data_IF_723907854235
#
_entry.id   IF_723907854235
#
_cell.length_a   1.000
_cell.length_b   1.000
_cell.length_c   1.000
_cell.angle_alpha   90.00
_cell.angle_beta   90.00
_cell.angle_gamma   90.00
#
_symmetry.space_group_name_H-M   'P 1'
#
loop_
_entity.id
_entity.type
_entity.pdbx_description
1 polymer ?
#
# COMPACT_ATOMS: atom_id res chain seq x y z
N UNK A 1 -9.85 -24.25 -14.99
CA UNK A 1 -11.43 -25.04 -14.18
C UNK A 1 -11.88 -24.35 -13.42
N UNK A 2 -13.20 -24.74 -13.25
CA UNK A 2 -14.23 -23.82 -12.65
C UNK A 2 -13.82 -24.33 -10.60
N UNK A 3 -13.79 -22.82 -10.03
CA UNK A 3 -13.79 -23.25 -8.76
C UNK A 3 -14.90 -22.76 -7.84
N UNK A 4 -15.16 -24.56 -7.33
CA UNK A 4 -16.39 -24.38 -6.65
C UNK A 4 -16.75 -23.31 -5.28
N UNK A 5 -15.45 -23.38 -4.88
CA UNK A 5 -15.21 -22.13 -3.74
C UNK A 5 -15.68 -20.73 -3.80
N UNK A 6 -15.43 -20.31 -4.96
CA UNK A 6 -16.14 -18.97 -5.81
C UNK A 6 -17.12 -19.01 -6.37
N UNK A 7 -18.14 -19.72 -6.04
CA UNK A 7 -19.12 -19.49 -6.65
C UNK A 7 -20.11 -18.51 -6.22
N UNK A 8 -21.36 -17.87 -6.81
CA UNK A 8 -21.94 -18.38 -8.22
C UNK A 8 -20.68 -17.70 -9.45
N UNK A 9 -19.43 -17.44 -8.88
CA UNK A 9 -18.48 -17.02 -10.30
C UNK A 9 -17.70 -18.05 -10.59
N UNK A 10 -17.12 -18.09 -11.40
CA UNK A 10 -16.23 -19.27 -12.75
C UNK A 10 -15.11 -19.28 -11.85
N UNK A 11 -14.07 -18.05 -11.02
CA UNK A 11 -12.86 -18.02 -10.41
C UNK A 11 -12.69 -17.24 -9.21
N UNK A 12 -11.94 -16.99 -8.36
CA UNK A 12 -12.07 -16.54 -7.48
C UNK A 12 -11.50 -14.94 -8.12
N UNK A 13 -10.88 -14.88 -9.40
CA UNK A 13 -10.17 -13.41 -9.70
C UNK A 13 -11.94 -12.95 -10.28
N UNK A 14 -12.47 -13.67 -10.87
CA UNK A 14 -13.71 -12.56 -11.64
C UNK A 14 -14.55 -12.43 -9.84
N UNK A 15 -14.60 -13.53 -8.70
CA UNK A 15 -15.35 -13.01 -7.43
C UNK A 15 -14.84 -11.87 -6.95
N UNK A 16 -13.64 -11.63 -6.98
CA UNK A 16 -13.33 -10.49 -6.21
C UNK A 16 -13.27 -9.71 -6.93
N UNK A 17 -12.92 -9.39 -8.43
CA UNK A 17 -13.29 -7.79 -9.43
C UNK A 17 -14.08 -7.50 -9.32
N UNK A 18 -15.68 -8.04 -9.02
CA UNK A 18 -16.78 -8.14 -8.70
C UNK A 18 -17.05 -7.42 -7.79
N UNK A 19 -17.09 -7.74 -6.57
CA UNK A 19 -17.17 -7.59 -5.05
C UNK A 19 -16.19 -6.85 -4.54
N UNK A 20 -15.11 -6.47 -4.79
CA UNK A 20 -14.08 -5.70 -4.69
C UNK A 20 -13.51 -4.56 -5.79
N UNK A 21 -12.67 -5.07 -6.79
CA UNK A 21 -12.12 -4.41 -7.35
C UNK A 21 -12.88 -3.31 -8.58
N UNK A 22 -14.04 -3.70 -8.91
CA UNK A 22 -14.72 -3.07 -9.88
C UNK A 22 -15.81 -2.26 -9.11
N UNK A 23 -16.23 -2.74 -7.77
CA UNK A 23 -16.75 -1.59 -6.81
C UNK A 23 -15.97 -0.85 -6.10
N UNK A 24 -14.58 -0.93 -6.05
CA UNK A 24 -14.19 0.42 -5.63
C UNK A 24 -14.12 1.27 -6.98
N UNK A 25 -13.85 0.83 -8.15
CA UNK A 25 -13.39 1.61 -8.97
C UNK A 25 -14.47 2.49 -9.10
N UNK A 26 -15.94 2.37 -8.79
CA UNK A 26 -16.90 2.69 -9.27
C UNK A 26 -17.89 2.72 -7.71
N UNK A 27 -17.12 3.66 -6.82
CA UNK A 27 -18.55 3.80 -5.75
C UNK A 27 -18.48 4.40 -5.61
N UNK A 28 -20.56 4.12 -5.23
CA UNK A 28 -21.53 5.11 -5.06
C UNK A 28 -21.66 5.76 -3.46
N UNK A 29 -21.60 6.97 -3.34
CA UNK A 29 -21.98 7.78 -2.24
C UNK A 29 -23.24 7.94 -2.41
N UNK A 30 -24.01 7.62 -1.24
CA UNK A 30 -25.41 8.06 -1.03
C UNK A 30 -25.71 9.27 -0.24
N UNK A 31 -27.17 9.62 -0.52
CA UNK A 31 -27.39 10.92 0.39
C UNK A 31 -28.60 9.85 1.58
N UNK A 32 -28.72 11.04 2.42
CA UNK A 32 -29.87 10.30 3.63
C UNK A 32 -31.12 9.34 2.98
N UNK A 33 -31.44 9.21 1.58
CA UNK A 33 -32.62 9.13 1.11
C UNK A 33 -32.07 7.89 0.65
N UNK A 34 -31.10 7.31 0.72
CA UNK A 34 -30.35 6.41 -0.33
C UNK A 34 -30.47 6.32 -1.59
N UNK A 35 -30.21 7.60 -2.29
CA UNK A 35 -29.84 7.57 -3.61
C UNK A 35 -28.65 8.04 -3.60
N UNK A 36 -28.29 7.85 -5.23
CA UNK A 36 -26.76 8.35 -5.71
C UNK A 36 -26.41 9.96 -5.48
N UNK A 37 -25.75 10.02 -4.82
CA UNK A 37 -25.26 11.50 -4.88
C UNK A 37 -23.90 11.99 -5.73
N UNK A 38 -23.22 10.59 -5.66
CA UNK A 38 -22.17 10.54 -6.64
C UNK A 38 -21.02 9.65 -6.55
N UNK A 39 -21.01 8.92 -7.76
CA UNK A 39 -19.93 8.11 -8.21
C UNK A 39 -18.13 8.70 -7.89
N UNK A 40 -17.91 7.33 -6.76
CA UNK A 40 -15.95 8.18 -7.06
C UNK A 40 -15.09 6.60 -7.26
N UNK A 41 -14.20 7.06 -8.02
CA UNK A 41 -13.61 6.19 -8.10
C UNK A 41 -12.70 5.81 -6.71
N UNK A 42 -12.41 5.29 -5.66
CA UNK A 42 -11.76 5.38 -4.59
C UNK A 42 -9.92 5.63 -4.79
N UNK A 43 -9.31 4.21 -5.79
CA UNK A 43 -8.47 4.23 -6.25
C UNK A 43 -7.10 5.68 -6.91
N UNK A 44 -8.33 6.69 -6.37
CA UNK A 44 -7.78 7.81 -6.83
C UNK A 44 -7.51 8.88 -5.56
N UNK A 45 -8.12 8.04 -4.27
CA UNK A 45 -8.11 8.67 -3.07
C UNK A 45 -7.00 7.75 -1.75
N UNK A 46 -6.97 6.86 -2.11
CA UNK A 46 -6.26 5.67 -1.36
C UNK A 46 -4.91 4.98 -2.24
N UNK A 47 -4.09 5.07 -1.72
CA UNK A 47 -2.76 4.09 -2.10
C UNK A 47 -2.90 2.90 -2.05
N UNK A 48 -2.62 2.16 -3.19
CA UNK A 48 -2.72 0.84 -3.08
C UNK A 48 -1.81 0.10 -4.11
N UNK A 49 -2.05 -1.31 -4.02
CA UNK A 49 -0.66 -1.80 -4.48
C UNK A 49 -1.17 -2.86 -5.58
N UNK A 50 -1.07 -3.77 -6.94
CA UNK A 50 -1.63 -4.78 -7.49
C UNK A 50 -0.47 -5.93 -8.31
N UNK A 51 -0.42 -6.26 -7.99
CA UNK A 51 0.09 -7.70 -8.91
C UNK A 51 0.23 -7.62 -10.58
N UNK A 52 1.66 -8.20 -10.39
CA UNK A 52 1.75 -7.73 -12.22
C UNK A 52 0.60 -9.17 -12.48
N UNK A 53 0.53 -10.23 -12.56
CA UNK A 53 -0.54 -11.53 -12.41
C UNK A 53 -1.65 -11.19 -12.86
N UNK A 54 -2.13 -10.02 -11.22
CA UNK A 54 -4.14 -9.35 -11.49
C UNK A 54 -3.88 -8.34 -12.33
N UNK A 55 -3.04 -7.81 -12.39
CA UNK A 55 -3.13 -6.58 -13.81
C UNK A 55 -3.33 -7.36 -14.98
N UNK A 56 -2.58 -8.04 -15.41
CA UNK A 56 -2.70 -9.24 -16.84
C UNK A 56 -3.87 -9.73 -16.63
N UNK A 57 -4.77 -10.16 -15.77
CA UNK A 57 -5.50 -11.10 -15.76
C UNK A 57 -6.89 -9.39 -16.11
N UNK A 58 -6.57 -8.63 -15.40
CA UNK A 58 -7.89 -7.38 -15.50
C UNK A 58 -7.76 -7.07 -16.68
N UNK A 59 -6.34 -6.90 -17.30
CA UNK A 59 -6.18 -6.04 -18.40
C UNK A 59 -7.03 -7.03 -20.36
N UNK A 60 -6.84 -8.86 -19.40
CA UNK A 60 -7.94 -9.72 -20.40
C UNK A 60 -8.76 -9.44 -20.28
N UNK A 61 -9.36 -9.93 -19.16
CA UNK A 61 -10.73 -10.16 -18.86
C UNK A 61 -11.91 -9.31 -18.08
N UNK A 62 -11.10 -7.81 -17.14
CA UNK A 62 -12.07 -6.51 -16.79
C UNK A 62 -11.22 -5.45 -17.65
N UNK A 63 -11.63 -5.37 -18.37
CA UNK A 63 -10.67 -4.32 -18.78
C UNK A 63 -11.32 -2.83 -18.48
N UNK A 64 -12.20 -2.88 -18.76
CA UNK A 64 -13.25 -1.69 -17.91
C UNK A 64 -12.46 -1.33 -16.31
N UNK A 65 -12.51 -2.10 -15.48
CA UNK A 65 -11.75 -2.00 -14.32
C UNK A 65 -10.29 -1.55 -14.18
N UNK A 66 -9.71 -2.59 -14.99
CA UNK A 66 -8.33 -1.98 -15.38
C UNK A 66 -7.75 -0.41 -15.71
N UNK A 67 -8.77 -0.26 -16.87
CA UNK A 67 -8.70 1.32 -16.96
C UNK A 67 -8.67 2.16 -15.98
N UNK A 68 -9.71 1.79 -15.35
CA UNK A 68 -10.35 2.77 -14.37
C UNK A 68 -9.08 2.78 -13.55
N UNK A 69 -8.80 1.43 -13.05
CA UNK A 69 -7.07 1.48 -11.98
C UNK A 69 -5.86 2.55 -12.56
N UNK A 70 -5.85 2.97 -13.67
CA UNK A 70 -4.95 3.33 -14.29
C UNK A 70 -5.28 4.95 -14.54
N UNK A 71 -6.61 5.07 -14.27
CA UNK A 71 -7.16 6.52 -14.46
C UNK A 71 -6.68 7.07 -13.12
N UNK A 72 -7.37 5.98 -12.45
CA UNK A 72 -7.63 6.96 -10.35
C UNK A 72 -5.91 7.12 -10.39
N UNK A 73 -4.74 6.52 -10.85
CA UNK A 73 -3.19 7.22 -10.49
C UNK A 73 -2.95 8.43 -10.99
N UNK A 74 -3.37 9.39 -12.64
CA UNK A 74 -2.86 9.83 -13.12
C UNK A 74 -4.28 10.89 -12.63
N UNK A 75 -5.30 11.07 -11.80
CA UNK A 75 -6.33 11.32 -11.37
C UNK A 75 -5.88 11.89 -9.59
N UNK A 76 -5.02 10.94 -9.12
CA UNK A 76 -4.12 10.98 -8.02
C UNK A 76 -3.13 12.21 -8.11
N UNK A 77 -2.41 11.99 -8.97
CA UNK A 77 -1.26 12.39 -9.28
C UNK A 77 -1.62 14.76 -9.86
N UNK A 78 -2.77 14.28 -10.28
CA UNK A 78 -3.29 16.28 -10.24
C UNK A 78 -3.66 16.26 -8.88
N UNK A 79 -4.52 15.66 -8.53
CA UNK A 79 -4.45 15.86 -6.35
C UNK A 79 -3.42 16.44 -5.72
N UNK A 80 -2.48 15.13 -5.74
CA UNK A 80 -1.10 15.19 -4.80
C UNK A 80 0.00 15.69 -5.74
N UNK A 81 -0.43 16.70 -5.96
CA UNK A 81 1.16 17.80 -6.74
C UNK A 81 2.58 16.72 -7.49
N UNK A 82 1.58 15.78 -8.54
CA UNK A 82 1.90 14.92 -9.02
C UNK A 82 3.04 13.72 -8.78
N UNK A 83 2.04 13.15 -7.40
CA UNK A 83 2.33 11.95 -6.56
C UNK A 83 0.93 10.89 -7.28
N UNK A 84 1.39 9.78 -7.50
CA UNK A 84 0.16 8.48 -7.71
C UNK A 84 -0.01 7.83 -6.79
N UNK A 85 -0.76 7.81 -6.69
CA UNK A 85 -1.55 6.56 -5.30
C UNK A 85 -0.94 5.28 -5.45
N UNK A 86 -1.10 4.65 -6.96
CA UNK A 86 -0.32 3.31 -7.17
C UNK A 86 0.97 3.24 -6.48
N UNK A 87 1.40 2.34 -5.66
CA UNK A 87 2.89 1.94 -5.10
C UNK A 87 2.73 0.42 -6.04
N UNK A 88 4.44 0.45 -6.15
CA UNK A 88 4.75 -0.51 -7.43
C UNK A 88 5.01 -2.24 -6.21
N UNK A 89 5.15 -3.14 -6.91
CA UNK A 89 5.24 -4.34 -5.52
C UNK A 89 6.26 -5.02 -6.42
N UNK A 90 6.75 -6.06 -5.55
CA UNK A 90 7.42 -7.37 -5.99
C UNK A 90 7.11 -7.91 -7.18
N UNK A 91 7.29 -8.25 -8.21
CA UNK A 91 6.65 -8.93 -9.10
C UNK A 91 6.04 -10.17 -8.59
N UNK A 92 6.34 -11.37 -8.24
CA UNK A 92 5.76 -12.15 -8.07
C UNK A 92 5.35 -12.74 -6.64
N UNK A 93 4.97 -11.28 -5.58
CA UNK A 93 4.80 -11.10 -4.41
C UNK A 93 5.89 -12.34 -3.46
N UNK A 94 7.27 -11.86 -4.12
CA UNK A 94 7.93 -13.10 -3.17
C UNK A 94 8.55 -12.65 -1.25
N UNK A 95 8.40 -13.42 -0.62
CA UNK A 95 8.95 -13.10 0.54
C UNK A 95 10.63 -13.06 -0.06
N UNK A 96 10.93 -11.70 0.09
CA UNK A 96 12.55 -10.93 -0.64
C UNK A 96 13.59 -11.95 0.32
N UNK A 97 13.42 -11.44 2.02
CA UNK A 97 14.62 -11.95 2.88
C UNK A 97 14.74 -13.74 2.71
N UNK A 98 14.09 -14.25 1.58
CA UNK A 98 13.99 -16.30 2.26
C UNK A 98 14.56 -16.31 0.40
N UNK A 99 14.80 -15.40 -0.32
CA UNK A 99 15.48 -15.11 -1.72
C UNK A 99 17.05 -14.72 -2.06
N UNK A 100 17.41 -15.55 -2.83
CA UNK A 100 18.77 -15.05 -3.27
C UNK A 100 19.11 -13.32 -3.64
N UNK A 101 20.10 -13.11 -3.54
CA UNK A 101 20.45 -11.52 -4.04
C UNK A 101 20.14 -11.49 -5.73
N UNK A 102 20.09 -12.37 -6.35
CA UNK A 102 20.36 -12.57 -7.89
C UNK A 102 18.53 -12.14 -7.96
N UNK A 103 17.74 -13.36 -7.42
CA UNK A 103 16.36 -13.32 -7.38
C UNK A 103 15.36 -12.13 -6.75
N UNK A 104 16.08 -11.30 -5.80
CA UNK A 104 15.81 -10.27 -5.32
C UNK A 104 15.82 -8.95 -6.41
N UNK A 105 17.13 -8.78 -6.89
CA UNK A 105 17.33 -7.90 -8.15
C UNK A 105 16.29 -8.17 -9.27
N UNK A 106 15.88 -9.15 -9.23
CA UNK A 106 14.89 -9.47 -10.54
C UNK A 106 13.81 -9.08 -10.05
N UNK A 107 13.45 -9.59 -9.36
CA UNK A 107 11.74 -8.99 -8.78
C UNK A 107 11.82 -7.94 -8.69
N UNK A 108 12.23 -6.98 -8.09
CA UNK A 108 12.49 -5.33 -7.78
C UNK A 108 12.17 -5.36 -9.41
N UNK A 109 13.60 -5.51 -10.51
CA UNK A 109 13.42 -4.85 -11.15
C UNK A 109 12.41 -5.53 -12.10
N UNK A 110 11.98 -6.37 -12.04
CA UNK A 110 10.53 -6.73 -13.15
C UNK A 110 9.60 -6.18 -12.72
N UNK A 111 9.14 -6.17 -11.16
CA UNK A 111 7.93 -4.91 -10.73
C UNK A 111 8.33 -3.67 -10.60
N UNK A 112 9.47 -2.95 -10.90
CA UNK A 112 9.57 -1.68 -11.78
C UNK A 112 9.05 -1.50 -12.99
N UNK A 113 9.81 -2.12 -13.92
CA UNK A 113 9.23 -2.71 -14.94
C UNK A 113 7.64 -2.72 -15.57
N UNK A 114 7.07 -3.39 -14.92
CA UNK A 114 5.74 -3.54 -15.26
C UNK A 114 4.84 -2.56 -14.81
N UNK A 115 5.89 -2.07 -13.49
CA UNK A 115 4.97 -0.41 -12.92
C UNK A 115 4.87 0.47 -14.52
N UNK A 116 6.24 0.63 -14.59
CA UNK A 116 6.58 1.59 -15.50
C UNK A 116 5.85 1.57 -16.72
N UNK A 117 5.67 0.30 -17.41
CA UNK A 117 5.01 -0.07 -18.31
C UNK A 117 3.15 0.31 -17.86
N UNK A 118 2.32 -0.02 -16.82
CA UNK A 118 1.53 0.43 -16.84
C UNK A 118 0.87 1.85 -16.71
N UNK A 119 1.21 2.00 -15.49
CA UNK A 119 1.24 3.52 -15.36
C UNK A 119 2.05 4.98 -15.54
N UNK A 120 2.79 3.88 -16.74
CA UNK A 120 3.61 5.49 -17.71
C UNK A 120 4.49 6.61 -16.61
N UNK A 121 4.98 5.92 -15.23
CA UNK A 121 6.09 6.53 -14.44
C UNK A 121 6.47 5.91 -13.64
N UNK A 122 7.80 6.35 -12.91
CA UNK A 122 8.47 5.48 -11.99
C UNK A 122 7.76 5.60 -10.50
N UNK A 123 7.72 4.13 -10.03
CA UNK A 123 7.11 4.42 -8.82
C UNK A 123 7.96 4.96 -7.89
N UNK A 124 7.23 5.82 -6.41
CA UNK A 124 8.31 6.27 -5.46
C UNK A 124 8.31 5.45 -4.40
N UNK A 125 7.30 4.22 -4.43
CA UNK A 125 6.74 3.17 -2.98
C UNK A 125 7.26 1.94 -3.68
N UNK A 126 7.63 0.32 -3.02
CA UNK A 126 7.49 -0.62 -3.25
C UNK A 126 6.97 -1.59 -2.14
N UNK A 127 5.89 -2.06 -2.19
CA UNK A 127 5.05 -3.11 -1.23
C UNK A 127 5.65 -4.25 -1.44
N UNK A 128 6.27 -4.83 -0.50
CA UNK A 128 7.07 -6.03 0.03
C UNK A 128 5.98 -7.29 0.15
N UNK A 129 6.09 -8.28 -0.03
CA UNK A 129 5.47 -9.38 0.06
C UNK A 129 5.14 -9.92 1.37
N UNK A 130 4.06 -9.83 2.10
CA UNK A 130 4.34 -9.81 3.92
C UNK A 130 4.76 -9.30 4.71
N UNK A 131 4.52 -7.76 4.08
CA UNK A 131 5.81 -6.87 4.80
C UNK A 131 7.45 -7.40 4.70
N UNK A 132 7.41 -8.18 4.49
CA UNK A 132 9.10 -9.08 4.70
C UNK A 132 10.15 -8.44 4.49
N UNK A 133 10.93 -7.70 5.26
CA UNK A 133 12.14 -7.03 4.59
C UNK A 133 13.29 -7.25 6.01
N UNK A 134 14.73 -7.46 4.93
CA UNK A 134 16.39 -7.28 5.48
C UNK A 134 16.63 -6.28 5.25
N UNK A 135 18.23 -5.73 5.83
CA UNK A 135 18.96 -4.75 5.31
C UNK A 135 19.12 -4.74 3.62
N UNK A 136 19.55 -6.09 3.23
CA UNK A 136 19.80 -6.08 1.98
C UNK A 136 18.39 -5.77 0.83
N UNK A 137 17.57 -6.08 1.22
CA UNK A 137 16.20 -5.82 0.43
C UNK A 137 15.61 -4.36 0.63
N UNK A 138 16.01 -4.11 1.63
CA UNK A 138 16.08 -2.22 1.66
C UNK A 138 17.05 -1.60 0.95
N UNK A 139 18.60 -2.33 0.39
CA UNK A 139 19.50 -1.76 -0.28
C UNK A 139 19.11 -1.37 -1.24
N UNK A 140 18.40 -2.89 -1.47
CA UNK A 140 18.36 -2.79 -3.32
C UNK A 140 17.14 -2.41 -3.74
N UNK A 141 16.49 -1.57 -2.86
CA UNK A 141 15.15 -0.85 -2.96
C UNK A 141 15.35 0.46 -3.31
N UNK A 142 16.94 1.04 -2.32
CA UNK A 142 17.30 2.48 -2.19
C UNK A 142 17.95 2.43 -3.99
N UNK A 143 18.48 1.34 -3.93
CA UNK A 143 19.74 1.40 -5.16
C UNK A 143 18.93 0.97 -6.72
N UNK A 144 17.61 0.71 -6.48
CA UNK A 144 16.60 0.99 -7.83
C UNK A 144 15.98 2.07 -7.77
N UNK A 145 16.26 2.89 -6.45
CA UNK A 145 15.44 4.50 -6.81
C UNK A 145 14.16 4.44 -6.04
N UNK A 146 13.76 3.28 -4.90
CA UNK A 146 12.73 3.20 -4.66
C UNK A 146 12.87 3.93 -3.13
N UNK A 147 11.96 4.78 -2.94
CA UNK A 147 12.15 6.27 -1.90
C UNK A 147 11.67 5.28 -0.65
N UNK A 148 10.64 4.87 -0.64
CA UNK A 148 10.04 4.15 0.77
C UNK A 148 9.34 2.50 0.24
N UNK A 149 9.41 2.20 1.95
CA UNK A 149 8.06 0.75 1.74
C UNK A 149 7.32 1.27 3.24
N UNK A 150 6.33 -0.01 2.99
CA UNK A 150 5.82 0.00 4.60
C UNK A 150 6.24 -1.60 4.74
N UNK A 151 6.04 -1.37 6.27
CA UNK A 151 6.12 -2.35 7.39
C UNK A 151 5.23 -2.71 8.37
N UNK A 152 5.30 -3.50 8.97
CA UNK A 152 4.56 -3.96 10.11
C UNK A 152 5.18 -3.17 11.29
N UNK A 153 4.60 -2.62 12.19
CA UNK A 153 5.11 -1.91 13.64
C UNK A 153 5.83 -2.84 14.57
N UNK A 154 5.86 -3.89 14.26
CA UNK A 154 6.49 -5.21 14.66
C UNK A 154 8.38 -5.33 14.47
N UNK A 155 8.21 -5.30 12.96
CA UNK A 155 9.53 -5.02 12.55
C UNK A 155 10.58 -3.69 13.08
N UNK A 156 9.76 -2.77 13.94
CA UNK A 156 10.81 -1.73 14.21
C UNK A 156 11.32 -2.14 15.34
N UNK A 157 12.66 -2.10 15.98
CA UNK A 157 13.25 -2.50 17.48
C UNK A 157 13.54 -0.93 18.12
N UNK A 158 14.10 -0.07 17.39
CA UNK A 158 14.72 0.81 17.95
C UNK A 158 14.53 2.57 17.23
N UNK A 159 14.56 3.44 17.61
CA UNK A 159 14.43 4.66 17.07
C UNK A 159 15.02 5.54 17.36
N UNK A 160 15.31 6.76 17.02
CA UNK A 160 16.10 8.23 17.50
C UNK A 160 15.79 9.04 16.51
N UNK A 161 16.06 10.29 17.00
CA UNK A 161 15.74 11.41 16.41
C UNK A 161 16.76 11.77 15.28
N UNK A 162 16.70 12.00 14.24
CA UNK A 162 17.99 12.29 13.04
C UNK A 162 19.32 12.85 13.52
N UNK A 163 19.11 14.03 14.66
CA UNK A 163 19.96 14.56 14.73
C UNK A 163 20.66 14.34 15.61
N UNK A 164 20.14 13.03 16.47
CA UNK A 164 20.82 12.27 17.61
C UNK A 164 20.81 12.90 18.77
N UNK A 165 19.86 13.98 18.86
CA UNK A 165 19.70 14.25 20.08
C UNK A 165 19.54 14.00 21.20
N UNK A 166 18.88 12.79 21.67
CA UNK A 166 18.25 11.57 22.10
C UNK A 166 19.02 10.42 21.88
N UNK A 167 19.07 9.37 22.86
CA UNK A 167 19.46 8.13 22.71
C UNK A 167 18.53 7.09 22.05
N UNK A 168 18.78 5.72 21.51
CA UNK A 168 18.02 4.96 20.98
C UNK A 168 16.89 4.72 21.91
N UNK A 169 15.64 4.82 21.47
CA UNK A 169 14.72 4.26 22.18
C UNK A 169 13.78 2.92 21.88
N UNK A 170 13.72 1.70 22.63
CA UNK A 170 13.47 0.86 21.97
C UNK A 170 11.65 0.53 22.07
N UNK A 171 11.82 0.51 20.69
CA UNK A 171 9.93 0.68 20.14
C UNK A 171 9.44 -0.98 19.64
N UNK A 172 10.08 -2.05 19.98
CA UNK A 172 9.43 -3.48 20.10
C UNK A 172 8.44 -3.69 20.48
N UNK A 173 8.20 -4.83 19.87
CA UNK A 173 6.28 -5.29 20.44
C UNK A 173 5.36 -3.86 20.16
N UNK A 174 5.23 -3.49 19.12
CA UNK A 174 4.55 -2.69 17.81
C UNK A 174 4.08 -1.03 18.88
N UNK A 175 5.18 -1.07 19.04
CA UNK A 175 5.32 0.48 20.20
C UNK A 175 6.23 1.50 19.33
N UNK A 176 6.33 1.34 18.13
CA UNK A 176 6.57 1.84 17.08
C UNK A 176 5.17 3.43 17.00
N UNK A 177 5.66 4.49 16.54
CA UNK A 177 4.81 5.59 16.65
C UNK A 177 4.02 5.71 14.98
N UNK A 178 3.01 4.84 14.60
CA UNK A 178 2.72 4.50 12.78
C UNK A 178 2.21 5.97 12.25
N UNK A 179 2.38 7.34 13.31
CA UNK A 179 1.87 8.35 12.65
C UNK A 179 2.82 9.26 12.07
N UNK A 180 4.22 9.05 11.81
CA UNK A 180 5.05 9.47 11.69
C UNK A 180 6.15 8.58 10.35
N UNK A 181 7.10 9.20 9.69
CA UNK A 181 7.83 8.38 8.68
C UNK A 181 8.97 8.14 9.69
N UNK A 182 9.98 7.23 9.13
CA UNK A 182 11.53 7.15 9.51
C UNK A 182 12.32 7.23 8.46
N UNK A 183 13.24 7.40 8.88
CA UNK A 183 14.56 7.36 8.17
C UNK A 183 15.65 6.06 8.10
N UNK A 184 15.73 5.03 7.26
CA UNK A 184 16.51 4.30 7.54
C UNK A 184 18.10 4.65 6.72
N UNK A 185 18.78 4.63 7.53
CA UNK A 185 20.18 4.81 7.10
C UNK A 185 20.63 3.11 6.84
N UNK A 186 21.26 2.82 5.27
CA UNK A 186 21.76 1.74 5.03
C UNK A 186 23.34 1.92 5.25
N UNK A 187 23.99 0.27 4.97
CA UNK A 187 25.56 -0.01 4.86
C UNK A 187 26.26 1.17 3.67
N UNK A 188 25.58 1.25 2.47
CA UNK A 188 25.97 1.62 1.04
C UNK A 188 26.01 3.31 1.60
N UNK A 189 25.79 3.91 2.63
CA UNK A 189 25.49 5.27 3.00
C UNK A 189 24.12 6.13 2.44
N UNK A 190 23.53 5.06 1.43
CA UNK A 190 21.93 5.23 1.22
C UNK A 190 21.23 5.91 2.16
N UNK A 191 19.69 6.07 1.92
CA UNK A 191 18.57 6.11 2.68
C UNK A 191 17.48 5.63 1.98
N UNK A 192 16.16 5.28 3.26
CA UNK A 192 15.14 4.54 2.77
C UNK A 192 14.12 5.23 3.60
N UNK A 193 13.13 5.61 3.24
CA UNK A 193 12.05 6.05 4.33
C UNK A 193 11.29 4.57 4.21
N UNK A 194 10.91 4.79 5.82
CA UNK A 194 9.93 3.41 6.51
C UNK A 194 8.71 4.16 7.17
N UNK A 195 7.39 3.81 6.67
CA UNK A 195 6.25 3.71 7.21
C UNK A 195 5.89 2.54 7.93
N UNK A 196 5.33 2.33 9.26
CA UNK A 196 4.59 1.56 9.80
C UNK A 196 3.12 1.56 9.72
N UNK A 197 2.61 0.96 9.67
CA UNK A 197 0.99 0.84 9.10
C UNK A 197 0.15 0.67 10.97
N UNK A 198 -0.89 1.37 10.95
CA UNK A 198 -1.46 0.89 12.67
C UNK A 198 -2.08 -0.29 12.16
N UNK A 199 -1.37 -0.97 13.38
CA UNK A 199 -1.47 -2.83 13.51
C UNK A 199 -3.42 -2.26 13.63
N UNK A 200 -3.71 -2.20 14.96
CA UNK A 200 -4.82 -1.96 15.80
C UNK A 200 -6.18 -1.55 14.42
N UNK A 201 -5.83 -0.46 13.86
CA UNK A 201 -7.02 -0.04 12.84
C UNK A 201 -6.93 -1.23 11.49
N UNK A 202 -5.42 -1.61 10.99
CA UNK A 202 -5.71 -2.74 10.15
C UNK A 202 -6.22 -4.05 10.28
N UNK A 203 -6.11 -4.41 11.75
CA UNK A 203 -6.97 -5.15 12.38
C UNK A 203 -8.42 -5.24 11.94
N UNK A 204 -8.87 -3.92 12.48
CA UNK A 204 -10.16 -3.70 12.76
C UNK A 204 -11.03 -4.05 11.46
N UNK A 205 -9.81 -3.42 10.61
CA UNK A 205 -10.38 -3.61 8.59
C UNK A 205 -10.64 -4.98 8.66
N UNK A 206 -9.54 -5.76 8.85
CA UNK A 206 -9.73 -7.10 8.08
C UNK A 206 -10.47 -8.17 8.87
N UNK A 207 -10.66 -7.86 10.26
CA UNK A 207 -11.37 -8.84 10.90
C UNK A 207 -12.64 -8.56 12.28
N UNK A 208 -12.80 -7.32 12.03
CA UNK A 208 -13.71 -6.57 13.23
C UNK A 208 -15.04 -5.86 12.62
N UNK A 209 -14.67 -5.71 11.17
CA UNK A 209 -16.27 -5.52 10.47
C UNK A 209 -16.28 -3.88 10.74
N UNK A 210 -14.70 -2.99 10.61
CA UNK A 210 -14.90 -1.46 10.58
C UNK A 210 -15.13 -0.55 9.36
N UNK A 211 -15.55 -1.60 8.18
CA UNK A 211 -16.05 -1.51 6.83
C UNK A 211 -17.17 -1.01 6.54
N UNK A 212 -18.04 -1.73 7.14
CA UNK A 212 -19.56 -2.19 7.62
C UNK A 212 -20.38 -0.83 7.36
N UNK A 213 -19.86 0.69 8.00
CA UNK A 213 -20.14 1.62 7.94
C UNK A 213 -18.79 2.63 8.05
N UNK A 214 -19.34 3.66 6.60
CA UNK A 214 -17.92 4.58 6.41
C UNK A 214 -17.46 5.84 7.64
N UNK A 215 -18.95 5.83 8.35
CA UNK A 215 -18.67 7.05 9.33
C UNK A 215 -17.86 6.30 10.84
N UNK A 216 -18.08 4.99 10.90
CA UNK A 216 -17.00 4.23 12.06
C UNK A 216 -15.61 4.45 11.98
N UNK A 217 -15.32 3.94 10.22
CA UNK A 217 -13.78 3.88 9.64
C UNK A 217 -13.64 5.77 9.73
N UNK A 218 -14.31 6.32 9.34
CA UNK A 218 -13.54 7.90 9.13
C UNK A 218 -13.50 8.42 10.54
N UNK A 219 -14.31 7.96 11.54
CA UNK A 219 -14.31 8.23 13.16
C UNK A 219 -12.51 7.89 13.41
N UNK A 220 -12.42 6.58 13.42
CA UNK A 220 -11.63 6.00 13.84
C UNK A 220 -9.59 6.70 13.29
N UNK A 221 -10.37 6.92 11.79
CA UNK A 221 -8.70 7.30 11.33
C UNK A 221 -8.63 8.81 12.11
N UNK A 222 -9.55 9.53 11.92
CA UNK A 222 -9.71 10.74 12.40
C UNK A 222 -9.33 10.81 14.05
N UNK A 223 -10.00 9.78 14.71
CA UNK A 223 -9.29 10.28 16.25
C UNK A 223 -8.06 9.49 16.19
N UNK A 224 -7.30 8.75 15.61
CA UNK A 224 -5.70 8.62 15.34
C UNK A 224 -4.90 10.01 15.65
N UNK A 225 -5.19 10.92 14.85
CA UNK A 225 -4.82 12.30 15.48
C UNK A 225 -4.87 12.68 16.48
N UNK A 226 -3.87 13.41 17.04
CA UNK A 226 -3.55 14.34 18.17
C UNK A 226 -3.19 15.62 17.96
N UNK A 227 -3.82 16.60 18.75
CA UNK A 227 -3.27 18.09 18.38
C UNK A 227 -2.26 18.37 19.29
N UNK A 228 -1.60 17.15 20.56
CA UNK A 228 -0.42 17.18 21.17
C UNK A 228 0.77 17.30 20.86
N UNK A 229 0.52 16.05 19.48
CA UNK A 229 1.73 15.61 18.77
C UNK A 229 2.56 16.98 17.78
N UNK A 230 4.30 17.45 17.94
CA UNK A 230 4.89 18.27 17.38
C UNK A 230 5.86 18.14 16.22
N UNK A 231 4.80 17.36 15.30
CA UNK A 231 5.59 16.67 14.26
C UNK A 231 4.36 16.48 12.98
N UNK A 232 4.68 16.33 11.84
CA UNK A 232 3.61 16.32 10.78
C UNK A 232 3.06 14.61 10.89
N UNK A 233 1.54 14.26 10.99
CA UNK A 233 1.21 13.45 11.29
C UNK A 233 0.92 12.82 9.96
N UNK A 234 0.84 11.36 9.90
CA UNK A 234 -0.16 10.06 9.11
C UNK A 234 -0.71 9.42 9.42
N UNK A 235 -1.79 9.31 9.43
CA UNK A 235 -2.66 8.51 9.85
C UNK A 235 -2.95 7.17 8.85
N UNK A 236 -2.25 6.13 8.41
CA UNK A 236 -2.39 5.05 7.25
C UNK A 236 -2.84 3.71 7.83
N UNK A 237 -2.86 2.60 7.25
CA UNK A 237 -3.35 1.36 7.42
C UNK A 237 -2.73 0.48 6.29
#
# INVERSE_FOLDING_TARGET
>A
ELQGSAAPYHDWNERITEECYAANASSRVLDEQGRIEQIVNNYSRISFNFGATLLTWLEQHAPRTYAAILRADKLSQERFRGHGAAIAQVYNHLIMPLANERDRRTQIWWGLRDFEHRFGRKPEGMWLGETAADLLTLELLAEYGIRFTILAPNQAARVRPLDGSRPWQDVGHDRVDPTRAYLQKLPSGRTINLFFYDGPISRAIAFEGLLERGEVLANRLVGAFSPRREHTQLVHI
#
